data_IF_473956668101
#
_entry.id   IF_473956668101
#
_cell.length_a   1.000
_cell.length_b   1.000
_cell.length_c   1.000
_cell.angle_alpha   90.00
_cell.angle_beta   90.00
_cell.angle_gamma   90.00
#
_symmetry.space_group_name_H-M   'P 1'
#
loop_
_entity.id
_entity.type
_entity.pdbx_description
1 polymer ?
#
# COMPACT_ATOMS: atom_id res chain seq x y z
N UNK A 1 3.34 -11.73 -1.35
CA UNK A 1 4.80 -10.66 -0.67
C UNK A 1 4.18 -9.25 -0.04
N UNK A 2 3.28 -8.70 -0.58
CA UNK A 2 2.87 -7.40 -0.05
C UNK A 2 1.94 -8.00 1.06
N UNK A 3 1.52 -8.65 0.88
CA UNK A 3 0.69 -9.06 3.04
C UNK A 3 1.39 -9.43 3.61
N UNK A 4 2.65 -9.87 3.61
CA UNK A 4 4.10 -10.67 4.24
C UNK A 4 4.32 -9.09 5.12
N UNK A 5 4.52 -8.35 4.02
CA UNK A 5 5.50 -6.88 4.42
C UNK A 5 4.19 -6.08 5.12
N UNK A 6 3.32 -6.46 5.04
CA UNK A 6 2.43 -5.47 5.81
C UNK A 6 2.03 -6.02 6.95
N UNK A 7 2.43 -7.37 7.42
CA UNK A 7 1.87 -8.25 8.85
C UNK A 7 3.30 -7.95 9.37
N UNK A 8 4.67 -7.92 8.38
CA UNK A 8 5.87 -7.43 9.14
C UNK A 8 6.24 -6.53 9.86
N UNK A 9 5.92 -5.11 8.78
CA UNK A 9 5.25 -4.00 9.24
C UNK A 9 4.76 -3.43 11.04
N UNK A 10 3.33 -4.20 10.50
CA UNK A 10 2.73 -3.95 11.84
C UNK A 10 3.47 -4.49 13.02
N UNK A 11 4.13 -5.92 12.71
CA UNK A 11 4.80 -6.31 14.04
C UNK A 11 6.29 -5.78 14.72
N UNK A 12 6.85 -5.24 13.43
CA UNK A 12 7.95 -4.38 13.84
C UNK A 12 7.26 -3.03 14.34
N UNK A 13 6.37 -2.50 13.93
CA UNK A 13 5.95 -0.90 14.76
C UNK A 13 5.63 -1.44 15.68
N UNK A 14 4.70 -2.33 16.61
CA UNK A 14 4.25 -2.86 17.74
C UNK A 14 5.73 -3.11 18.37
N UNK A 15 6.81 -3.92 18.09
CA UNK A 15 7.93 -3.96 18.84
C UNK A 15 8.57 -2.77 18.82
N UNK A 16 8.52 -1.60 18.10
CA UNK A 16 9.25 -0.27 18.12
C UNK A 16 8.40 0.40 19.26
N UNK A 17 7.72 0.11 19.72
CA UNK A 17 6.90 0.81 20.67
C UNK A 17 7.95 1.04 21.95
N UNK A 18 8.63 -0.76 22.27
CA UNK A 18 9.40 -0.91 23.38
C UNK A 18 10.52 -0.67 22.96
N UNK A 19 11.30 -0.99 21.96
CA UNK A 19 12.63 -0.53 21.46
C UNK A 19 12.86 -0.02 20.09
N UNK A 20 12.99 1.00 20.00
CA UNK A 20 13.56 2.23 18.64
C UNK A 20 13.95 1.60 17.80
N UNK A 21 14.74 0.40 17.73
CA UNK A 21 15.73 -0.39 16.65
C UNK A 21 14.96 -1.01 16.15
N UNK A 22 13.64 -1.22 15.99
CA UNK A 22 12.54 -2.04 15.75
C UNK A 22 12.03 -0.49 14.12
N UNK A 23 11.97 0.52 14.68
CA UNK A 23 11.54 1.80 13.45
C UNK A 23 12.34 1.45 12.21
N UNK A 24 13.69 1.14 12.11
CA UNK A 24 14.48 1.06 10.97
C UNK A 24 13.89 -0.47 10.33
N UNK A 25 13.29 -1.28 11.05
CA UNK A 25 12.81 -2.24 10.19
C UNK A 25 11.57 -1.92 9.62
N UNK A 26 10.68 -1.53 10.47
CA UNK A 26 9.08 -1.23 9.91
C UNK A 26 9.48 0.12 8.57
N UNK A 27 10.24 0.67 9.17
CA UNK A 27 10.51 1.44 7.49
C UNK A 27 10.98 0.77 6.14
N UNK A 28 12.11 -0.21 6.43
CA UNK A 28 12.26 -1.70 5.46
C UNK A 28 11.06 -1.71 4.73
N UNK A 29 10.19 -2.64 5.57
CA UNK A 29 8.91 -3.46 5.18
C UNK A 29 8.04 -2.35 4.77
N UNK A 30 7.74 -1.08 4.95
CA UNK A 30 7.38 -0.45 4.69
C UNK A 30 7.71 0.53 2.82
N UNK A 31 9.24 0.11 3.01
CA UNK A 31 9.83 0.41 1.91
C UNK A 31 8.91 -0.42 0.53
N UNK A 32 9.34 -1.89 1.11
CA UNK A 32 9.24 -3.16 0.43
C UNK A 32 7.98 -3.36 -0.16
N UNK A 33 6.41 -3.14 0.89
CA UNK A 33 5.38 -2.62 0.52
C UNK A 33 5.43 -1.84 -0.72
N UNK A 34 5.83 -0.77 -0.56
CA UNK A 34 5.61 0.44 -1.27
C UNK A 34 6.22 -0.16 -3.18
N UNK A 35 7.43 -0.41 -3.05
CA UNK A 35 7.42 -0.97 -4.34
C UNK A 35 6.95 -1.69 -4.67
N UNK A 36 6.75 -3.32 -3.92
CA UNK A 36 5.43 -4.09 -4.45
C UNK A 36 4.21 -3.76 -5.00
N UNK A 37 3.30 -2.99 -3.86
CA UNK A 37 2.42 -1.45 -4.55
C UNK A 37 2.51 -1.52 -6.39
N UNK A 38 3.85 -0.47 -6.52
CA UNK A 38 4.23 -0.07 -7.49
C UNK A 38 4.24 -0.97 -8.51
N UNK A 39 4.84 -2.46 -8.49
CA UNK A 39 5.05 -3.09 -9.38
C UNK A 39 3.81 -4.00 -9.74
N UNK A 40 2.86 -4.15 -8.97
CA UNK A 40 1.71 -4.99 -9.49
C UNK A 40 0.95 -3.71 -10.31
N UNK A 41 0.90 -2.03 -9.91
CA UNK A 41 -0.19 -1.12 -10.43
C UNK A 41 0.79 -0.82 -11.56
N UNK A 42 2.12 -1.43 -11.92
CA UNK A 42 2.76 -0.77 -13.12
C UNK A 42 3.37 -1.26 -13.50
N UNK A 43 3.12 -2.63 -14.39
CA UNK A 43 4.50 -3.76 -14.72
C UNK A 43 4.78 -3.30 -15.95
N UNK A 44 5.73 -3.79 -16.54
CA UNK A 44 6.67 -3.86 -17.23
C UNK A 44 6.68 -2.39 -18.78
N UNK A 45 5.25 -2.63 -19.11
CA UNK A 45 4.56 -1.68 -20.57
C UNK A 45 3.30 -1.01 -20.29
N UNK A 46 3.33 -0.24 -18.79
CA UNK A 46 2.26 0.31 -18.11
C UNK A 46 1.07 -0.43 -17.59
N UNK A 47 0.99 -1.53 -18.45
CA UNK A 47 -0.16 -2.42 -17.90
C UNK A 47 -0.26 -2.90 -16.65
N UNK A 48 -0.97 -2.60 -15.21
CA UNK A 48 -0.82 -3.12 -14.04
C UNK A 48 -1.75 -4.61 -14.51
N UNK A 49 -1.78 -5.07 -12.90
CA UNK A 49 -2.05 -6.89 -13.13
C UNK A 49 -3.96 -6.54 -12.91
N UNK A 50 -4.34 -4.63 -12.48
CA UNK A 50 -5.80 -4.77 -12.47
C UNK A 50 -6.44 -4.63 -13.73
N UNK A 51 -7.75 -5.04 -14.01
CA UNK A 51 -8.37 -4.88 -14.56
C UNK A 51 -9.83 -4.39 -14.44
N UNK A 52 -9.72 -2.41 -14.80
CA UNK A 52 -10.61 -1.66 -14.14
C UNK A 52 -11.92 -2.19 -14.68
N UNK A 53 -12.30 -2.85 -15.75
CA UNK A 53 -13.61 -3.31 -16.72
C UNK A 53 -14.14 -4.16 -15.69
N UNK A 54 -13.47 -5.29 -15.24
CA UNK A 54 -13.71 -6.44 -14.72
C UNK A 54 -13.52 -6.19 -13.01
N UNK A 55 -13.46 -5.01 -12.35
CA UNK A 55 -12.71 -5.22 -11.26
C UNK A 55 -11.90 -6.34 -10.46
N UNK A 56 -10.54 -6.42 -11.14
CA UNK A 56 -10.32 -7.59 -10.47
C UNK A 56 -8.41 -8.04 -10.72
N UNK A 57 -7.63 -8.32 -9.97
CA UNK A 57 -6.74 -8.59 -10.49
C UNK A 57 -6.09 -9.84 -11.17
N UNK A 58 -5.96 -9.90 -12.60
CA UNK A 58 -5.31 -10.85 -13.75
C UNK A 58 -3.86 -11.14 -13.58
N UNK A 59 -3.32 -12.51 -13.45
CA UNK A 59 -1.77 -12.71 -14.41
C UNK A 59 -1.91 -12.45 -15.76
N UNK A 60 -0.29 -12.23 -16.02
CA UNK A 60 -0.02 -11.61 -17.25
C UNK A 60 0.91 -12.91 -17.64
N UNK A 61 0.70 -13.49 -18.72
CA UNK A 61 1.56 -14.43 -19.43
C UNK A 61 2.73 -13.19 -20.29
N UNK A 62 3.65 -12.52 -19.77
CA UNK A 62 4.63 -12.17 -20.79
C UNK A 62 5.33 -13.06 -21.24
N UNK A 63 5.11 -13.30 -23.11
CA UNK A 63 6.13 -13.22 -23.88
C UNK A 63 7.05 -12.64 -24.24
N UNK A 64 8.38 -12.88 -25.64
CA UNK A 64 9.19 -11.44 -26.12
C UNK A 64 8.45 -10.98 -27.00
N UNK A 65 7.07 -11.62 -27.31
CA UNK A 65 6.46 -10.85 -28.61
C UNK A 65 4.98 -10.29 -28.34
N UNK A 66 4.43 -10.77 -27.11
CA UNK A 66 3.37 -10.36 -26.45
C UNK A 66 3.14 -10.47 -24.96
N UNK A 67 2.41 -9.32 -24.31
CA UNK A 67 1.56 -9.69 -23.02
C UNK A 67 0.40 -9.86 -23.37
N UNK A 68 0.20 -11.32 -22.52
CA UNK A 68 -1.49 -11.97 -22.66
C UNK A 68 -2.32 -11.47 -20.81
N UNK A 69 -3.35 -10.87 -20.79
CA UNK A 69 -3.87 -11.10 -19.36
C UNK A 69 -4.51 -12.40 -19.61
N UNK A 70 -4.20 -13.14 -18.48
CA UNK A 70 -4.78 -14.53 -18.15
C UNK A 70 -5.92 -14.45 -17.42
N UNK A 71 -7.57 -14.17 -17.98
CA UNK A 71 -8.76 -13.64 -16.94
C UNK A 71 -9.36 -15.20 -16.46
N UNK A 72 -8.26 -15.13 -15.17
CA UNK A 72 -9.05 -16.65 -14.29
C UNK A 72 -9.03 -15.90 -12.84
N UNK A 73 -10.86 -15.80 -12.73
CA UNK A 73 -10.95 -15.54 -11.99
C UNK A 73 -10.96 -16.29 -10.42
N UNK A 74 -9.87 -16.27 -9.65
CA UNK A 74 -9.60 -17.42 -9.29
C UNK A 74 -9.13 -16.02 -7.68
N UNK A 75 -9.06 -17.29 -6.76
CA UNK A 75 -9.01 -16.64 -4.81
C UNK A 75 -7.54 -15.73 -5.13
N UNK A 76 -6.62 -16.24 -5.99
CA UNK A 76 -5.15 -15.45 -6.01
C UNK A 76 -5.20 -13.72 -6.29
N UNK A 77 -6.29 -13.72 -7.38
CA UNK A 77 -6.97 -12.21 -7.77
C UNK A 77 -6.97 -11.48 -6.55
N UNK A 78 -7.78 -12.04 -5.52
CA UNK A 78 -8.48 -11.23 -4.44
C UNK A 78 -7.06 -11.07 -3.22
N UNK A 79 -5.85 -11.61 -3.55
CA UNK A 79 -4.76 -11.42 -2.24
C UNK A 79 -4.06 -10.28 -2.56
N UNK A 80 -4.26 -9.58 -3.49
CA UNK A 80 -3.72 -8.15 -3.34
C UNK A 80 -4.63 -7.24 -2.60
N UNK A 81 -5.66 -7.12 -2.75
CA UNK A 81 -6.91 -6.53 -1.74
C UNK A 81 -7.10 -6.75 0.10
N UNK A 82 -6.22 -8.04 0.46
CA UNK A 82 -6.20 -8.55 1.84
C UNK A 82 -4.56 -7.76 2.54
N UNK A 83 -4.08 -7.06 1.31
CA UNK A 83 -2.76 -6.18 1.76
C UNK A 83 -3.22 -5.21 2.53
N UNK A 84 -3.63 -4.67 3.10
CA UNK A 84 -4.03 -3.59 3.72
C UNK A 84 -3.42 -3.39 5.75
N UNK A 85 -3.33 -2.52 5.66
CA UNK A 85 -3.32 -1.88 7.36
C UNK A 85 -3.54 -0.67 8.02
N UNK A 86 -4.17 -0.56 9.03
CA UNK A 86 -5.09 0.91 9.36
C UNK A 86 -3.88 1.08 10.69
N UNK A 87 -3.49 2.38 10.83
CA UNK A 87 -2.32 2.53 11.94
C UNK A 87 -3.07 4.16 12.68
N UNK A 88 -4.16 3.89 13.68
CA UNK A 88 -3.60 5.04 14.62
C UNK A 88 -2.44 6.20 14.14
N UNK A 89 -3.06 7.36 14.57
CA UNK A 89 -2.26 8.89 14.61
C UNK A 89 -1.65 8.93 15.31
N UNK A 90 -2.41 8.70 16.43
CA UNK A 90 -1.58 8.41 17.68
C UNK A 90 -0.61 7.64 18.06
N UNK A 91 -0.43 6.26 17.36
CA UNK A 91 -0.08 5.10 17.23
C UNK A 91 1.85 5.92 16.79
N UNK A 92 1.37 6.45 15.66
CA UNK A 92 2.34 6.58 14.24
C UNK A 92 3.09 7.88 15.19
N UNK A 93 2.64 8.89 16.10
CA UNK A 93 3.10 9.81 16.77
C UNK A 93 4.21 9.43 18.03
N UNK A 94 4.25 8.28 18.52
CA UNK A 94 4.94 7.52 19.01
C UNK A 94 6.30 7.44 18.44
N UNK A 95 6.39 6.76 17.49
CA UNK A 95 7.20 6.62 16.39
C UNK A 95 7.85 7.75 15.39
N UNK A 96 8.92 8.47 16.32
CA UNK A 96 9.56 9.76 15.32
C UNK A 96 10.23 9.17 14.61
N UNK A 97 11.23 8.11 14.23
CA UNK A 97 11.97 7.91 13.70
C UNK A 97 10.83 7.28 12.45
N UNK A 98 10.16 6.33 12.60
CA UNK A 98 9.17 6.31 11.64
C UNK A 98 8.28 7.03 10.58
N UNK A 99 7.91 8.04 11.44
CA UNK A 99 6.92 9.13 11.02
C UNK A 99 7.90 10.09 10.11
N UNK A 100 9.21 10.31 10.66
CA UNK A 100 10.08 11.05 9.77
C UNK A 100 9.89 10.45 8.63
N UNK A 101 10.01 8.80 7.82
CA UNK A 101 10.42 8.49 7.43
C UNK A 101 9.21 8.62 6.23
N UNK A 102 8.01 7.99 6.33
CA UNK A 102 6.53 8.39 6.35
C UNK A 102 6.91 9.86 5.48
N UNK A 103 6.68 10.70 6.31
CA UNK A 103 6.64 11.99 5.77
C UNK A 103 7.51 12.60 4.41
N UNK A 104 8.91 12.28 4.56
CA UNK A 104 9.30 12.12 3.59
C UNK A 104 8.69 11.33 2.41
N UNK A 105 8.64 10.11 2.20
CA UNK A 105 7.80 9.09 1.40
C UNK A 105 6.99 9.83 0.52
N UNK A 106 6.03 10.29 1.49
CA UNK A 106 4.94 10.93 1.04
C UNK A 106 5.12 12.26 0.37
N UNK A 107 6.17 13.26 0.37
CA UNK A 107 6.69 14.19 -0.12
C UNK A 107 7.76 13.74 -0.82
N UNK A 108 8.25 13.03 -0.97
CA UNK A 108 9.03 12.62 -2.43
C UNK A 108 8.70 12.05 -3.16
N UNK A 109 7.93 11.24 -2.86
CA UNK A 109 7.56 9.91 -3.43
C UNK A 109 6.00 10.07 -4.31
N UNK A 110 5.41 10.75 -4.69
CA UNK A 110 3.57 11.40 -5.29
C UNK A 110 3.40 9.92 -6.11
N UNK A 111 3.99 9.95 -6.82
CA UNK A 111 3.91 8.50 -7.48
C UNK A 111 3.12 7.39 -6.99
N UNK A 112 3.64 7.05 -5.75
CA UNK A 112 3.24 6.08 -4.59
C UNK A 112 2.30 6.23 -3.13
N UNK A 113 2.41 8.02 -3.38
CA UNK A 113 1.60 8.33 -2.24
C UNK A 113 0.27 7.91 -2.30
N UNK A 114 -0.40 7.84 -3.73
CA UNK A 114 -1.44 7.64 -3.55
C UNK A 114 -2.11 6.17 -2.95
N UNK A 115 -1.12 5.28 -2.78
CA UNK A 115 -0.88 4.06 -1.88
C UNK A 115 -1.31 3.87 -0.46
N UNK A 116 -1.10 5.14 -0.10
CA UNK A 116 -1.04 5.20 1.66
C UNK A 116 -2.44 6.45 1.68
N UNK A 117 -3.54 6.46 2.59
CA UNK A 117 -4.26 7.41 2.34
C UNK A 117 -4.06 8.01 4.29
N UNK A 118 -4.79 8.94 4.45
CA UNK A 118 -5.59 9.24 5.93
C UNK A 118 -6.73 9.48 5.53
N UNK A 119 -7.23 8.51 6.77
CA UNK A 119 -8.55 8.76 6.81
C UNK A 119 -8.81 9.52 8.33
N UNK A 120 -10.11 10.37 7.84
CA UNK A 120 -10.62 11.28 9.10
C UNK A 120 -12.07 11.27 9.63
N UNK A 121 -11.76 10.48 10.89
CA UNK A 121 -13.09 10.32 11.52
C UNK A 121 -13.24 11.40 12.61
N UNK A 122 -14.15 11.98 12.95
CA UNK A 122 -14.71 12.67 13.59
C UNK A 122 -13.51 13.03 14.91
N UNK A 123 -13.72 12.02 15.39
CA UNK A 123 -12.78 12.19 16.92
C UNK A 123 -11.46 11.50 16.47
N UNK A 124 -10.62 10.75 15.25
CA UNK A 124 -9.40 10.59 15.55
C UNK A 124 -8.75 10.67 14.10
N UNK A 125 -7.98 10.73 13.80
CA UNK A 125 -6.82 10.19 12.29
C UNK A 125 -6.13 8.60 11.80
N UNK A 126 -6.69 8.34 11.15
CA UNK A 126 -6.18 7.04 10.85
C UNK A 126 -4.97 7.21 9.39
N UNK A 127 -4.00 6.12 9.55
CA UNK A 127 -3.15 5.67 8.18
C UNK A 127 -3.70 4.68 7.75
N UNK A 128 -3.89 4.72 6.51
CA UNK A 128 -4.39 3.72 5.37
C UNK A 128 -3.30 2.96 4.92
N UNK A 129 -2.78 2.14 4.67
CA UNK A 129 -1.71 1.55 3.63
C UNK A 129 -2.87 0.05 2.91
N UNK A 130 -2.64 0.57 1.77
CA UNK A 130 -3.58 -0.32 1.38
C UNK A 130 -3.08 -0.60 -0.64
N UNK A 131 -2.62 -2.01 -1.39
CA UNK A 131 -2.19 -2.13 -2.54
C UNK A 131 -3.45 -1.11 -3.38
N UNK A 132 -4.27 -1.19 -2.71
CA UNK A 132 -5.94 -1.02 -3.94
C UNK A 132 -6.45 -0.07 -3.67
N UNK A 133 -5.72 1.15 -3.09
CA UNK A 133 -6.10 2.36 -2.43
C UNK A 133 -6.81 3.50 -3.89
N UNK A 134 -6.53 3.01 -4.60
CA UNK A 134 -6.75 3.92 -6.23
C UNK A 134 -8.35 3.62 -6.55
N UNK A 135 -8.20 2.52 -6.22
CA UNK A 135 -9.73 1.78 -6.32
C UNK A 135 -10.88 1.89 -5.54
N UNK A 136 -10.55 2.69 -4.54
CA UNK A 136 -11.44 3.28 -3.21
C UNK A 136 -11.23 4.70 -3.81
N UNK A 137 -10.84 5.28 -4.11
CA UNK A 137 -10.39 6.95 -4.36
C UNK A 137 -11.44 7.47 -5.68
N UNK A 138 -11.59 6.58 -6.41
CA UNK A 138 -12.84 6.88 -7.84
C UNK A 138 -14.12 7.02 -7.27
N UNK A 139 -14.83 6.34 -6.43
CA UNK A 139 -16.09 6.56 -5.84
C UNK A 139 -16.11 6.67 -4.61
N UNK A 140 -16.09 8.61 -4.19
CA UNK A 140 -16.87 8.88 -3.02
C UNK A 140 -15.83 9.43 -1.73
N UNK A 141 -14.85 9.68 -2.00
CA UNK A 141 -14.42 10.08 -0.55
C UNK A 141 -13.47 11.56 -1.42
N UNK A 142 -14.16 12.82 -1.13
CA UNK A 142 -13.24 13.90 -1.63
C UNK A 142 -12.97 14.32 -0.40
N UNK A 143 -11.33 13.98 -0.41
CA UNK A 143 -10.73 14.57 0.15
C UNK A 143 -10.71 16.32 0.15
N UNK A 144 -11.35 17.05 0.68
CA UNK A 144 -11.65 18.21 0.55
C UNK A 144 -10.12 19.24 1.27
N UNK A 145 -9.73 19.27 0.43
CA UNK A 145 -8.24 20.11 0.55
C UNK A 145 -9.35 21.57 1.04
N UNK A 146 -8.83 21.85 2.36
CA UNK A 146 -8.91 23.09 2.79
C UNK A 146 -7.99 23.77 3.50
#
# INVERSE_FOLDING_TARGET
MAFYCVIMLNIALDLAIDDQTYEDMASKFFEHFTQISDAINQMSDGVGLWDEQDGFYYDHLSTDSCSLPLRVRSMVGLVPLMACLVLDDEYVQKLPGFKKRLDWFLSNRKDLASQVGKLQDPAEFYWFFSLSFSIFSSDNYSLENK
#
